data_IF_377212056901
#
_entry.id   IF_377212056901
#
_cell.length_a   1.000
_cell.length_b   1.000
_cell.length_c   1.000
_cell.angle_alpha   90.00
_cell.angle_beta   90.00
_cell.angle_gamma   90.00
#
_symmetry.space_group_name_H-M   'P 1'
#
loop_
_entity.id
_entity.type
_entity.pdbx_description
1 polymer ?
#
# COMPACT_ATOMS: atom_id res chain seq x y z
N UNK A 1 11.30 2.46 -8.87
CA UNK A 1 11.03 3.74 -7.87
C UNK A 1 10.17 4.40 -8.44
N UNK A 2 8.81 4.53 -7.61
CA UNK A 2 8.05 5.20 -8.71
C UNK A 2 8.45 6.90 -8.77
N UNK A 3 9.05 6.68 -9.96
CA UNK A 3 9.28 8.60 -10.72
C UNK A 3 7.93 8.70 -11.55
N UNK A 4 6.71 8.92 -10.78
CA UNK A 4 6.14 9.72 -11.53
C UNK A 4 6.67 10.81 -10.69
N UNK A 5 6.30 11.78 -11.92
CA UNK A 5 6.54 13.37 -11.52
C UNK A 5 5.37 13.48 -10.52
N UNK A 6 6.09 14.88 -9.87
CA UNK A 6 5.45 15.15 -8.71
C UNK A 6 4.25 16.28 -8.98
N UNK A 7 4.25 16.46 -10.55
CA UNK A 7 3.62 17.49 -10.78
C UNK A 7 2.54 17.11 -12.01
N UNK A 8 2.05 15.97 -12.03
CA UNK A 8 1.17 15.72 -12.47
C UNK A 8 -0.23 15.09 -12.46
N UNK A 9 -1.45 15.72 -13.58
CA UNK A 9 -2.25 15.26 -12.40
C UNK A 9 -3.09 14.20 -12.14
N UNK A 10 -4.16 14.39 -11.13
CA UNK A 10 -4.83 13.16 -11.11
C UNK A 10 -5.04 11.97 -12.12
N UNK A 11 -5.41 12.43 -13.50
CA UNK A 11 -5.68 11.95 -14.88
C UNK A 11 -4.44 11.33 -15.20
N UNK A 12 -3.59 12.04 -15.87
CA UNK A 12 -2.26 11.68 -15.99
C UNK A 12 -1.67 10.79 -15.20
N UNK A 13 -1.31 10.66 -13.93
CA UNK A 13 -1.22 9.67 -13.21
C UNK A 13 -2.26 8.24 -13.35
N UNK A 14 -2.94 8.79 -13.91
CA UNK A 14 -4.05 7.59 -13.72
C UNK A 14 -3.53 7.01 -15.09
N UNK A 15 -3.45 7.36 -16.02
CA UNK A 15 -2.85 7.27 -17.66
C UNK A 15 -1.24 6.73 -17.23
N UNK A 16 -0.38 6.76 -16.47
CA UNK A 16 0.99 6.45 -16.44
C UNK A 16 0.69 5.24 -15.54
N UNK A 17 -0.25 4.88 -14.71
CA UNK A 17 -0.73 3.45 -14.28
C UNK A 17 -1.42 2.44 -15.13
N UNK A 18 -1.88 2.97 -16.18
CA UNK A 18 -2.58 2.23 -16.80
C UNK A 18 -1.64 1.85 -17.93
N UNK A 19 -0.47 2.76 -18.41
CA UNK A 19 0.56 2.29 -19.41
C UNK A 19 1.40 1.30 -19.08
N UNK A 20 1.69 1.44 -17.72
CA UNK A 20 2.28 0.49 -16.99
C UNK A 20 1.85 -1.04 -16.91
N UNK A 21 0.93 -1.05 -16.53
CA UNK A 21 -0.17 -2.20 -16.84
C UNK A 21 0.37 -2.79 -18.00
N UNK A 22 -0.46 -1.91 -19.24
CA UNK A 22 -0.20 -2.92 -20.28
C UNK A 22 1.54 -3.04 -20.63
N UNK A 23 1.82 -2.09 -20.34
CA UNK A 23 3.81 -2.68 -20.62
C UNK A 23 3.90 -3.80 -20.09
N UNK A 24 3.68 -4.08 -18.73
CA UNK A 24 3.84 -4.86 -18.01
C UNK A 24 3.56 -6.44 -18.57
N UNK A 25 2.08 -6.42 -19.00
CA UNK A 25 1.65 -7.35 -20.26
C UNK A 25 2.31 -7.62 -20.74
N UNK A 26 2.58 -6.94 -21.89
CA UNK A 26 3.71 -6.93 -22.90
C UNK A 26 4.81 -7.25 -23.10
N UNK A 27 5.65 -7.08 -21.27
CA UNK A 27 6.76 -7.90 -20.87
C UNK A 27 6.91 -9.15 -20.87
N UNK A 28 5.86 -9.65 -19.60
CA UNK A 28 5.47 -10.57 -19.10
C UNK A 28 4.61 -11.95 -19.54
N UNK A 29 3.47 -11.47 -20.43
CA UNK A 29 2.81 -12.36 -21.30
C UNK A 29 3.12 -12.06 -22.68
N UNK A 30 3.30 -12.05 -23.18
CA UNK A 30 3.38 -11.43 -24.72
C UNK A 30 5.33 -11.99 -24.82
N UNK A 31 6.00 -11.62 -23.66
CA UNK A 31 7.48 -12.16 -24.02
C UNK A 31 8.25 -10.90 -24.99
N UNK A 32 7.97 -10.21 -24.89
CA UNK A 32 8.36 -8.24 -25.75
C UNK A 32 9.42 -8.29 -25.17
N UNK A 33 10.79 -7.61 -25.53
CA UNK A 33 11.55 -7.02 -25.29
C UNK A 33 11.45 -5.86 -24.68
N UNK A 34 11.85 -5.39 -23.26
CA UNK A 34 11.39 -4.26 -22.25
C UNK A 34 11.75 -3.14 -23.04
N UNK A 35 12.91 -2.86 -24.09
CA UNK A 35 12.79 -1.44 -24.45
C UNK A 35 11.73 -1.52 -25.82
N UNK A 36 11.30 -2.36 -26.65
CA UNK A 36 10.38 -2.24 -27.22
C UNK A 36 8.74 -2.57 -27.11
N UNK A 37 8.55 -3.27 -25.66
CA UNK A 37 7.36 -2.75 -24.97
C UNK A 37 7.23 -1.55 -24.42
N UNK A 38 8.58 -0.94 -23.92
CA UNK A 38 7.74 0.72 -23.81
C UNK A 38 7.77 1.43 -24.46
N UNK A 39 8.67 1.02 -26.40
CA UNK A 39 8.27 2.45 -27.40
C UNK A 39 6.55 1.79 -27.55
N UNK A 40 6.11 0.56 -27.52
CA UNK A 40 4.95 0.17 -28.27
C UNK A 40 3.63 1.02 -27.05
N UNK A 41 4.28 1.01 -26.02
CA UNK A 41 3.16 1.33 -24.89
C UNK A 41 3.01 2.68 -25.12
N UNK A 42 4.33 3.90 -25.35
CA UNK A 42 4.29 4.98 -25.44
C UNK A 42 3.30 5.76 -26.60
N UNK A 43 4.03 5.04 -27.97
CA UNK A 43 3.04 4.97 -29.20
C UNK A 43 1.35 4.94 -29.11
N UNK A 44 1.13 3.72 -28.55
CA UNK A 44 -0.50 3.93 -27.92
C UNK A 44 -0.84 4.97 -27.25
N UNK A 45 -0.08 5.29 -25.85
CA UNK A 45 -0.55 6.22 -25.00
C UNK A 45 -0.81 7.77 -25.71
N UNK A 46 -0.15 7.85 -26.97
CA UNK A 46 0.66 9.42 -27.44
C UNK A 46 -0.84 9.92 -28.15
N UNK A 47 -1.82 8.61 -28.81
CA UNK A 47 -2.62 9.07 -29.72
C UNK A 47 -3.13 9.98 -28.79
N UNK A 48 -3.08 9.85 -27.20
CA UNK A 48 -4.79 10.46 -26.38
C UNK A 48 -4.37 11.66 -26.57
N UNK A 49 -3.25 12.07 -26.29
CA UNK A 49 -2.61 13.91 -26.38
C UNK A 49 -2.95 14.37 -24.76
N UNK A 50 -3.11 13.61 -23.72
CA UNK A 50 -3.24 13.57 -22.38
C UNK A 50 -1.75 13.27 -21.84
N UNK A 51 -0.91 12.62 -21.96
CA UNK A 51 0.48 12.90 -21.08
C UNK A 51 1.33 13.97 -21.67
N UNK A 52 1.72 15.16 -21.00
CA UNK A 52 2.57 16.35 -21.09
C UNK A 52 3.90 16.36 -21.82
N UNK A 53 4.37 14.87 -21.29
CA UNK A 53 5.81 14.76 -20.94
C UNK A 53 6.35 13.24 -21.78
N UNK A 54 6.06 12.32 -22.62
CA UNK A 54 6.13 11.01 -23.76
C UNK A 54 7.46 10.54 -23.39
N UNK A 55 8.63 11.12 -23.03
CA UNK A 55 10.03 10.99 -22.65
C UNK A 55 10.16 10.63 -21.46
N UNK A 56 9.09 11.53 -20.38
CA UNK A 56 9.17 11.17 -18.82
C UNK A 56 8.46 9.91 -18.46
N UNK A 57 7.42 9.79 -19.62
CA UNK A 57 6.19 8.78 -19.43
C UNK A 57 7.08 7.17 -19.73
N UNK A 58 7.90 7.25 -20.93
CA UNK A 58 9.31 5.98 -21.45
C UNK A 58 9.82 5.86 -20.32
N UNK A 59 10.39 6.80 -19.60
CA UNK A 59 11.23 6.77 -18.79
C UNK A 59 10.98 5.87 -17.42
N UNK A 60 9.49 6.29 -16.81
CA UNK A 60 8.80 6.03 -15.76
C UNK A 60 8.22 4.14 -16.37
N UNK A 61 7.89 4.25 -17.91
CA UNK A 61 7.94 2.97 -17.69
C UNK A 61 8.81 1.93 -17.69
N UNK A 62 9.78 2.58 -18.13
CA UNK A 62 11.23 1.88 -18.29
C UNK A 62 11.39 1.31 -16.66
N UNK A 63 11.47 2.35 -15.77
CA UNK A 63 12.22 1.95 -14.42
C UNK A 63 11.11 1.10 -13.56
N UNK A 64 9.93 1.10 -14.17
CA UNK A 64 9.04 0.32 -13.27
C UNK A 64 8.97 -1.08 -13.61
N UNK A 65 8.87 -1.50 -14.92
CA UNK A 65 8.96 -3.02 -15.49
C UNK A 65 10.75 -3.29 -15.45
N UNK A 66 11.49 -2.69 -14.94
CA UNK A 66 12.50 -3.20 -14.66
C UNK A 66 12.81 -3.23 -13.37
N UNK A 67 12.01 -3.03 -12.14
CA UNK A 67 11.77 -3.09 -11.07
C UNK A 67 11.74 -4.38 -10.76
N UNK A 68 12.95 -5.24 -10.07
CA UNK A 68 12.72 -6.63 -9.55
C UNK A 68 12.19 -6.01 -8.41
N UNK A 69 11.27 -7.00 -7.67
CA UNK A 69 10.89 -7.44 -5.90
C UNK A 69 10.79 -8.36 -6.31
N UNK A 70 11.71 -9.11 -4.99
CA UNK A 70 11.32 -10.43 -4.53
C UNK A 70 9.95 -10.59 -4.17
N UNK A 71 9.50 -12.04 -4.64
CA UNK A 71 8.05 -12.39 -4.43
C UNK A 71 7.95 -12.58 -2.83
N UNK A 72 6.77 -12.08 -1.84
CA UNK A 72 7.16 -12.71 -0.89
C UNK A 72 6.49 -14.24 -0.53
N UNK A 73 7.02 -15.34 0.41
CA UNK A 73 6.51 -16.65 0.40
C UNK A 73 5.75 -16.48 2.13
N UNK A 74 4.40 -17.15 1.80
CA UNK A 74 3.30 -16.89 2.28
C UNK A 74 3.18 -18.64 2.43
N UNK A 75 3.99 -18.96 3.94
CA UNK A 75 3.38 -20.75 4.45
C UNK A 75 2.25 -20.29 5.69
N UNK A 76 1.00 -21.40 5.57
CA UNK A 76 -0.19 -21.27 6.59
C UNK A 76 0.13 -22.45 6.83
N UNK A 77 -0.93 -22.40 8.05
CA UNK A 77 -1.11 -24.05 8.86
C UNK A 77 -2.34 -24.75 7.32
N UNK A 78 -1.98 -25.70 7.34
CA UNK A 78 -2.83 -26.46 6.42
C UNK A 78 -4.04 -26.53 7.26
N UNK A 79 -4.81 -26.87 8.18
CA UNK A 79 -5.72 -27.19 8.96
C UNK A 79 -6.50 -26.03 9.53
N UNK A 80 -6.35 -24.38 8.51
CA UNK A 80 -6.91 -23.51 8.64
C UNK A 80 -8.19 -23.65 8.11
N UNK A 81 -9.40 -23.66 9.06
CA UNK A 81 -10.74 -23.69 8.61
C UNK A 81 -11.06 -22.95 7.59
N UNK A 82 -11.03 -21.50 7.97
CA UNK A 82 -11.73 -20.39 6.73
C UNK A 82 -9.67 -19.75 6.18
N UNK A 83 -9.70 -19.50 5.08
CA UNK A 83 -8.42 -19.20 4.46
C UNK A 83 -9.44 -17.98 3.12
N UNK A 84 -10.36 -18.15 3.25
CA UNK A 84 -10.94 -16.76 2.41
C UNK A 84 -11.75 -16.11 2.94
N UNK A 85 -12.28 -15.68 3.77
CA UNK A 85 -13.14 -15.39 4.76
C UNK A 85 -12.69 -13.23 4.46
N UNK A 86 -11.42 -12.81 3.80
CA UNK A 86 -11.17 -11.65 3.68
C UNK A 86 -11.28 -11.07 2.59
N UNK A 87 -10.67 -12.33 1.78
CA UNK A 87 -11.42 -11.58 0.07
C UNK A 87 -12.70 -11.69 -0.13
N UNK A 88 -13.52 -12.87 0.54
CA UNK A 88 -14.83 -12.60 0.34
C UNK A 88 -15.58 -11.54 1.36
N UNK A 89 -14.97 -11.07 2.55
CA UNK A 89 -15.46 -9.41 3.20
C UNK A 89 -15.03 -8.26 1.82
N UNK A 90 -13.98 -8.45 1.28
CA UNK A 90 -13.73 -7.30 0.08
C UNK A 90 -14.71 -7.04 -0.97
N UNK A 91 -15.41 -8.46 -1.33
CA UNK A 91 -16.39 -8.59 -2.39
C UNK A 91 -18.03 -8.19 -2.27
N UNK A 92 -18.16 -7.77 -0.56
CA UNK A 92 -19.31 -7.07 0.06
C UNK A 92 -19.25 -5.54 -0.70
N UNK A 93 -20.38 -5.34 -1.17
CA UNK A 93 -20.97 -4.44 -1.76
C UNK A 93 -20.81 -2.72 -0.82
N UNK A 94 -21.26 -3.54 0.91
CA UNK A 94 -20.82 -2.53 1.91
C UNK A 94 -19.59 -1.91 2.47
N UNK A 95 -18.65 -3.08 1.90
CA UNK A 95 -17.70 -3.11 2.21
C UNK A 95 -17.11 -1.92 1.74
N UNK A 96 -15.75 -1.01 2.48
CA UNK A 96 -15.15 0.43 2.47
C UNK A 96 -14.02 -0.48 2.62
N UNK A 97 -12.50 -0.31 1.94
CA UNK A 97 -11.15 -0.72 2.19
C UNK A 97 -10.12 0.64 2.56
N UNK A 98 -11.06 1.78 3.34
CA UNK A 98 -10.63 3.36 3.28
C UNK A 98 -9.78 3.45 4.22
N UNK A 99 -8.99 2.78 5.01
CA UNK A 99 -7.48 3.13 5.57
C UNK A 99 -6.63 2.13 4.78
N UNK A 100 -6.60 0.69 3.63
CA UNK A 100 -5.94 0.22 2.93
C UNK A 100 -5.65 1.03 1.45
N UNK A 101 -7.00 2.10 1.06
CA UNK A 101 -7.03 2.63 0.23
C UNK A 101 -6.10 4.14 0.28
N UNK A 102 -6.17 4.64 0.99
CA UNK A 102 -5.33 6.09 1.78
C UNK A 102 -3.57 5.79 1.51
N UNK A 103 -3.36 4.52 2.12
CA UNK A 103 -1.95 4.19 2.32
C UNK A 103 -1.45 3.73 1.10
N UNK A 104 -2.55 2.62 0.45
CA UNK A 104 -1.77 2.07 -0.79
C UNK A 104 -1.11 3.29 -2.11
N UNK A 105 -2.13 4.18 -1.88
CA UNK A 105 -1.95 5.95 -2.51
C UNK A 105 -0.73 6.26 -1.85
N UNK A 106 -0.67 6.28 -0.51
CA UNK A 106 0.26 7.45 -0.22
C UNK A 106 1.46 6.63 -0.47
N UNK A 107 2.10 5.00 -0.11
CA UNK A 107 2.74 4.55 -0.95
C UNK A 107 2.94 4.65 -2.61
N UNK A 108 2.49 4.99 -3.30
CA UNK A 108 2.28 5.03 -4.71
C UNK A 108 2.87 6.30 -4.95
N UNK A 109 2.44 7.08 -4.12
CA UNK A 109 3.28 8.52 -4.00
C UNK A 109 4.64 8.71 -3.85
N UNK A 110 5.01 7.91 -2.88
CA UNK A 110 6.80 7.69 -2.24
C UNK A 110 7.35 7.53 -3.28
N UNK A 111 9.21 8.24 -4.01
CA UNK A 111 9.74 7.68 -4.56
C UNK A 111 10.27 6.61 -4.24
N UNK A 112 10.77 6.06 -3.17
CA UNK A 112 11.09 5.01 -3.18
C UNK A 112 10.64 3.30 -3.03
N UNK A 113 9.17 3.47 -3.49
CA UNK A 113 8.48 2.54 -3.85
C UNK A 113 7.87 1.77 -5.19
N UNK A 114 8.05 0.88 -5.84
CA UNK A 114 7.73 0.65 -7.52
C UNK A 114 5.95 0.42 -7.28
N UNK A 115 5.62 0.47 -8.25
CA UNK A 115 4.12 -0.17 -8.13
C UNK A 115 3.96 -1.69 -7.59
N UNK A 116 4.70 -2.01 -8.46
CA UNK A 116 5.13 -4.03 -8.10
C UNK A 116 5.29 -4.27 -6.43
N UNK A 117 5.92 -3.18 -6.12
CA UNK A 117 6.34 -3.57 -4.56
C UNK A 117 4.71 -3.10 -3.48
N UNK A 118 4.41 -1.89 -4.07
CA UNK A 118 3.04 -2.23 -3.06
C UNK A 118 1.97 -2.94 -3.65
N UNK A 119 1.71 -3.56 -5.02
CA UNK A 119 1.00 -4.70 -5.10
C UNK A 119 1.55 -5.57 -4.35
N UNK A 120 2.57 -6.16 -4.18
CA UNK A 120 2.95 -7.13 -3.27
C UNK A 120 2.77 -7.22 -2.05
N UNK A 121 2.97 -6.30 -1.33
CA UNK A 121 2.35 -5.40 -0.17
C UNK A 121 1.01 -6.01 0.31
N UNK A 122 -0.27 -5.39 -0.70
CA UNK A 122 -1.16 -5.71 -1.04
C UNK A 122 -2.36 -7.32 -0.92
N UNK A 123 -1.29 -7.88 -2.01
CA UNK A 123 -1.09 -9.55 -2.18
C UNK A 123 -0.96 -9.81 -0.78
N UNK A 124 0.32 -9.83 -0.33
CA UNK A 124 1.06 -10.46 0.85
C UNK A 124 -0.10 -10.56 2.08
N UNK A 125 -0.31 -9.20 2.22
CA UNK A 125 -1.50 -8.65 3.69
C UNK A 125 -2.40 -9.07 3.43
N UNK A 126 -3.18 -9.41 2.23
CA UNK A 126 -4.56 -10.32 1.97
C UNK A 126 -3.88 -11.75 2.29
N UNK A 127 -3.26 -12.21 1.90
CA UNK A 127 -2.86 -13.76 2.44
C UNK A 127 -2.84 -14.04 3.68
N UNK A 128 -2.18 -12.89 4.84
CA UNK A 128 -2.11 -12.83 6.11
C UNK A 128 -3.34 -12.43 6.83
N UNK A 129 -4.01 -12.12 6.43
CA UNK A 129 -5.23 -11.53 6.70
C UNK A 129 -6.59 -13.01 6.42
N UNK A 130 -6.67 -13.25 5.66
CA UNK A 130 -6.89 -14.47 5.16
C UNK A 130 -6.43 -16.06 7.00
N UNK A 131 -5.56 -15.68 7.05
CA UNK A 131 -4.98 -16.56 7.51
C UNK A 131 -5.43 -16.43 9.28
N UNK A 132 -5.59 -14.69 9.39
CA UNK A 132 -6.31 -14.40 10.75
C UNK A 132 -7.66 -14.48 11.42
N UNK A 133 -7.94 -14.39 12.34
CA UNK A 133 -9.46 -14.89 12.70
C UNK A 133 -10.28 -14.10 12.45
N UNK A 134 -11.59 -14.27 11.67
CA UNK A 134 -12.08 -13.20 11.47
C UNK A 134 -13.20 -12.30 12.83
N UNK A 135 -13.00 -11.13 12.50
CA UNK A 135 -13.40 -10.41 14.02
C UNK A 135 -14.91 -10.20 13.73
N UNK A 136 -15.54 -10.79 12.77
CA UNK A 136 -16.83 -10.34 12.63
C UNK A 136 -17.67 -11.87 13.06
N UNK A 137 -17.20 -13.23 13.20
CA UNK A 137 -17.45 -14.16 13.69
C UNK A 137 -18.36 -14.31 14.98
N UNK A 138 -17.74 -13.32 15.86
CA UNK A 138 -17.93 -13.40 17.26
C UNK A 138 -17.68 -14.33 17.97
N UNK A 139 -16.40 -15.28 17.36
CA UNK A 139 -15.86 -16.01 18.23
C UNK A 139 -14.02 -15.73 18.51
N UNK A 140 -13.81 -15.60 20.16
CA UNK A 140 -12.64 -15.73 19.89
C UNK A 140 -11.37 -16.97 18.94
N UNK A 141 -10.50 -16.23 18.55
CA UNK A 141 -9.61 -17.16 17.98
C UNK A 141 -7.80 -16.77 18.07
N UNK A 142 -6.87 -17.62 18.30
CA UNK A 142 -5.52 -17.05 18.49
C UNK A 142 -4.82 -17.36 16.87
N UNK A 143 -4.28 -16.74 16.59
CA UNK A 143 -3.25 -16.67 15.91
C UNK A 143 -1.56 -16.38 16.09
N UNK A 144 -0.80 -17.31 15.81
CA UNK A 144 0.33 -16.68 16.07
C UNK A 144 0.92 -16.70 14.03
N UNK A 145 2.28 -15.49 14.18
CA UNK A 145 2.89 -15.99 12.66
C UNK A 145 4.06 -14.83 12.85
N UNK A 146 4.80 -15.33 12.15
CA UNK A 146 5.97 -15.11 12.29
C UNK A 146 6.48 -14.05 10.33
N UNK A 147 6.77 -13.07 10.55
CA UNK A 147 7.74 -12.26 9.18
C UNK A 147 9.32 -12.23 9.43
N UNK A 148 9.76 -12.80 8.78
CA UNK A 148 11.07 -12.71 8.23
C UNK A 148 11.76 -12.44 6.74
N UNK A 149 12.76 -11.11 6.56
CA UNK A 149 13.31 -10.59 5.76
C UNK A 149 14.49 -9.81 5.92
N UNK A 150 15.02 -9.38 4.52
CA UNK A 150 16.29 -9.02 4.75
C UNK A 150 16.08 -7.74 5.41
N UNK A 151 16.87 -6.65 5.55
CA UNK A 151 16.98 -5.47 6.26
C UNK A 151 16.48 -4.74 5.12
N UNK A 152 16.06 -3.15 5.35
CA UNK A 152 15.38 -2.64 4.23
C UNK A 152 14.11 -3.49 3.53
N UNK A 153 13.91 -4.60 3.79
CA UNK A 153 12.63 -5.26 2.68
C UNK A 153 11.53 -4.90 3.01
N UNK A 154 11.24 -3.86 3.39
CA UNK A 154 10.08 -3.14 3.31
C UNK A 154 9.07 -3.80 4.87
N UNK A 155 9.58 -4.69 5.75
CA UNK A 155 8.77 -5.42 6.96
C UNK A 155 8.05 -3.62 7.47
N UNK A 156 7.83 -2.82 7.62
CA UNK A 156 7.24 -1.95 8.09
C UNK A 156 6.76 -1.81 7.36
N UNK A 157 6.61 -1.43 6.40
CA UNK A 157 5.63 -0.78 5.45
C UNK A 157 4.44 -1.79 5.71
N UNK A 158 5.08 -3.28 5.04
CA UNK A 158 4.44 -4.74 5.46
C UNK A 158 2.90 -4.74 6.88
N UNK A 159 3.59 -4.49 7.78
CA UNK A 159 2.84 -4.96 9.18
C UNK A 159 1.85 -3.71 9.16
N UNK A 160 2.54 -2.85 8.88
CA UNK A 160 1.13 -1.00 8.35
C UNK A 160 0.54 -1.39 7.81
N UNK A 161 0.63 -1.86 6.50
CA UNK A 161 -0.16 -2.52 5.94
C UNK A 161 -1.74 -3.50 6.33
N UNK A 162 -0.72 -4.01 6.60
CA UNK A 162 -1.83 -5.48 7.69
C UNK A 162 -2.67 -4.32 9.16
N UNK A 163 -1.84 -3.40 9.37
CA UNK A 163 -2.68 -2.69 10.70
C UNK A 163 -3.98 -1.96 9.66
N UNK A 164 -3.66 -1.58 8.14
CA UNK A 164 -4.99 -0.38 7.97
C UNK A 164 -5.83 -1.73 7.79
N UNK A 165 -5.63 -2.32 7.00
CA UNK A 165 -6.99 -3.62 6.38
C UNK A 165 -7.17 -4.38 7.51
N UNK A 166 -6.27 -4.78 8.99
CA UNK A 166 -7.36 -5.00 10.07
C UNK A 166 -8.03 -3.72 10.18
N UNK A 167 -8.25 -2.85 10.58
CA UNK A 167 -8.80 -1.73 10.70
C UNK A 167 -10.30 -1.60 9.60
N UNK A 168 -10.19 -1.68 8.41
CA UNK A 168 -10.97 -2.06 7.60
C UNK A 168 -11.94 -3.44 7.49
N UNK A 169 -11.18 -4.34 8.11
CA UNK A 169 -11.86 -5.51 9.24
C UNK A 169 -12.58 -5.40 9.96
N UNK A 170 -12.42 -4.61 10.82
CA UNK A 170 -13.19 -4.25 12.22
C UNK A 170 -12.53 -4.87 13.31
N UNK A 171 -11.41 -4.78 12.58
CA UNK A 171 -10.32 -5.56 14.09
C UNK A 171 -10.42 -3.74 15.21
N UNK A 172 -10.80 -3.37 16.71
CA UNK A 172 -11.01 -2.41 17.27
C UNK A 172 -9.34 -2.41 18.10
N UNK A 173 -8.67 -3.31 18.03
CA UNK A 173 -7.53 -3.07 19.25
C UNK A 173 -6.03 -3.40 18.18
N UNK A 174 -5.63 -2.81 17.90
CA UNK A 174 -3.90 -3.23 17.77
C UNK A 174 -3.29 -2.80 17.95
N UNK A 175 -2.09 -3.49 18.82
CA UNK A 175 -0.89 -3.23 19.84
C UNK A 175 0.26 -3.14 19.38
N UNK A 176 1.14 -2.63 19.18
CA UNK A 176 2.15 -2.54 18.12
C UNK A 176 3.66 -2.48 19.79
N UNK A 177 4.03 -3.81 19.52
CA UNK A 177 5.25 -3.83 20.42
C UNK A 177 6.80 -3.43 19.44
N UNK A 178 7.74 -2.20 20.11
CA UNK A 178 8.70 -1.92 19.85
C UNK A 178 9.87 -2.48 20.09
N UNK A 179 11.48 -2.35 19.79
CA UNK A 179 12.07 -2.71 20.93
C UNK A 179 12.71 -1.41 22.36
N UNK A 180 13.63 -2.31 22.66
CA UNK A 180 13.25 -1.44 24.31
C UNK A 180 14.05 -0.02 24.44
N UNK A 181 14.47 0.25 23.04
CA UNK A 181 15.30 1.56 23.18
C UNK A 181 14.26 2.87 22.20
N UNK A 182 14.13 3.57 23.28
CA UNK A 182 13.05 4.64 23.07
C UNK A 182 13.25 5.53 21.16
N UNK A 183 14.32 5.47 20.68
CA UNK A 183 14.47 5.81 19.26
C UNK A 183 13.87 4.62 18.31
N UNK A 184 14.06 3.49 18.17
CA UNK A 184 13.26 2.53 17.35
C UNK A 184 11.69 2.98 17.82
N UNK A 185 11.23 3.36 18.88
CA UNK A 185 9.99 3.21 19.28
C UNK A 185 9.26 4.49 18.85
N UNK A 186 10.10 5.89 18.55
CA UNK A 186 9.58 6.66 18.20
C UNK A 186 9.50 6.79 16.73
N UNK A 187 10.40 6.37 15.93
CA UNK A 187 10.13 6.24 14.75
C UNK A 187 8.90 5.13 14.40
N UNK A 188 8.81 4.38 14.80
CA UNK A 188 7.65 3.86 14.98
C UNK A 188 6.06 4.18 15.15
N UNK A 189 6.38 4.82 16.26
CA UNK A 189 5.37 5.67 16.30
C UNK A 189 5.24 6.93 14.93
N UNK A 190 6.11 7.58 14.46
CA UNK A 190 6.12 8.71 13.62
C UNK A 190 5.36 8.17 12.33
N UNK A 191 6.05 6.82 11.68
CA UNK A 191 5.76 6.43 10.86
C UNK A 191 3.98 5.64 11.11
N UNK A 192 3.47 5.33 11.93
CA UNK A 192 1.98 5.12 12.79
C UNK A 192 1.09 6.26 12.50
N UNK A 193 1.84 7.24 12.84
CA UNK A 193 1.02 8.75 12.93
C UNK A 193 0.94 9.35 11.31
N UNK A 194 2.27 8.84 10.54
CA UNK A 194 2.14 9.05 8.91
C UNK A 194 1.48 7.97 8.37
N UNK A 195 1.35 7.14 8.90
CA UNK A 195 1.07 5.70 7.41
C UNK A 195 -0.45 5.22 7.71
N UNK A 196 -0.47 5.15 9.30
CA UNK A 196 -2.18 4.88 9.85
C UNK A 196 -3.14 6.17 10.22
N UNK A 197 -2.75 7.32 11.11
CA UNK A 197 -3.61 7.86 11.46
C UNK A 197 -3.90 9.13 10.70
N UNK A 198 -2.84 9.79 10.11
CA UNK A 198 -2.92 10.47 9.58
C UNK A 198 -2.76 12.54 9.99
N UNK A 199 -2.57 11.97 11.14
CA UNK A 199 -2.01 12.96 12.17
C UNK A 199 -1.15 12.76 13.43
N UNK A 200 -0.27 13.95 13.81
CA UNK A 200 0.45 13.60 14.84
C UNK A 200 0.27 13.44 16.11
N UNK A 201 0.79 12.30 17.11
CA UNK A 201 0.08 12.01 18.52
C UNK A 201 1.24 12.24 19.75
N UNK A 202 2.26 13.26 19.27
CA UNK A 202 3.89 13.54 19.89
C UNK A 202 2.99 14.54 21.39
N UNK A 203 3.30 13.83 22.24
CA UNK A 203 2.91 14.72 23.96
C UNK A 203 2.86 16.65 23.86
N UNK A 204 4.27 16.95 22.82
CA UNK A 204 3.84 18.42 22.25
C UNK A 204 2.96 18.64 22.15
N UNK A 205 2.62 18.08 20.95
CA UNK A 205 1.01 18.35 19.97
C UNK A 205 0.01 18.36 20.83
N UNK A 206 -0.16 17.10 21.25
CA UNK A 206 -1.66 16.67 22.48
C UNK A 206 -1.54 17.40 23.20
N UNK A 207 -0.38 18.18 24.25
CA UNK A 207 -0.64 19.67 24.90
C UNK A 207 -0.71 20.62 24.52
N UNK A 208 -0.89 21.05 23.50
CA UNK A 208 -1.20 22.45 22.53
C UNK A 208 -2.69 22.14 22.17
N UNK A 209 -4.24 22.44 22.71
CA UNK A 209 -5.61 22.18 22.65
C UNK A 209 -6.17 23.36 21.41
N UNK A 210 -5.35 24.29 21.52
CA UNK A 210 -5.25 24.90 20.58
C UNK A 210 -5.13 25.68 18.93
N UNK A 211 -3.73 24.68 18.98
CA UNK A 211 -3.30 24.05 17.37
C UNK A 211 -4.44 23.52 16.68
N UNK A 212 -5.14 23.86 15.08
CA UNK A 212 -5.76 22.94 14.08
C UNK A 212 -5.10 21.62 14.19
N UNK A 213 -5.91 20.43 13.87
CA UNK A 213 -5.38 18.98 13.23
C UNK A 213 -4.19 19.10 12.48
N UNK A 214 -3.30 18.84 12.89
CA UNK A 214 -2.12 18.84 11.75
C UNK A 214 -2.32 17.08 10.78
N UNK A 215 -2.62 17.50 9.62
CA UNK A 215 -2.75 16.89 8.24
C UNK A 215 -1.34 15.97 7.74
N UNK A 216 -0.83 14.82 8.04
CA UNK A 216 0.38 14.29 7.98
C UNK A 216 -0.18 13.15 6.81
N UNK A 217 1.15 12.60 6.34
CA UNK A 217 0.97 11.58 5.32
C UNK A 217 -0.52 10.92 4.97
N UNK A 218 -1.00 10.10 5.30
CA UNK A 218 -2.26 9.09 4.89
C UNK A 218 -3.47 10.36 5.47
N UNK A 219 -3.45 11.29 6.04
CA UNK A 219 -4.05 12.64 6.36
C UNK A 219 -3.90 13.21 4.86
N UNK A 220 -2.90 13.11 3.92
CA UNK A 220 -2.95 14.36 3.02
C UNK A 220 -3.69 13.38 1.44
N UNK A 221 -4.64 14.25 1.13
CA UNK A 221 -5.20 13.22 -0.38
C UNK A 221 -6.96 13.47 -0.56
N UNK A 222 -7.38 12.48 -1.66
CA UNK A 222 -8.57 12.20 -1.75
C UNK A 222 -9.39 11.34 -1.00
N UNK A 223 -8.23 10.79 -0.20
CA UNK A 223 -9.37 9.48 0.92
C UNK A 223 -8.54 9.64 2.30
N UNK A 224 -8.76 11.01 2.47
CA UNK A 224 -8.15 11.60 4.16
C UNK A 224 -9.34 11.80 5.21
N UNK A 225 -10.32 11.19 4.97
CA UNK A 225 -11.58 11.18 5.58
C UNK A 225 -11.77 9.56 5.48
N UNK A 226 -11.14 8.79 6.87
CA UNK A 226 -12.34 7.41 7.50
C UNK A 226 -13.18 8.29 8.01
N UNK A 227 -14.54 6.96 7.53
CA UNK A 227 -16.34 7.66 8.36
C UNK A 227 -15.54 6.71 9.70
N UNK A 228 -15.56 7.51 10.90
CA UNK A 228 -14.90 7.01 12.02
C UNK A 228 -16.03 6.43 12.47
N UNK A 229 -16.03 5.10 13.01
CA UNK A 229 -16.92 4.15 12.55
C UNK A 229 -17.00 4.11 14.38
N UNK A 230 -18.27 4.68 14.39
CA UNK A 230 -18.81 5.50 16.04
C UNK A 230 -19.35 4.37 16.76
#
# INVERSE_FOLDING_TARGET
>A
MINIPKDLSDIEVGLYKSGYEYCEKLVKEENIAIAEAVENTADRFSGLKMIADIECFKKFLFSEVTAYTEPSIGVRDPNLEDKTWWDELKKKPKFKSEYWSRYYDYLLKKPSWSITAVKNIDSSTDEIMNALTNPRKGTAGERMGMVFGYVQSGKTAHYIGMINKAYDAGYRIVIVLSGIHNSLRSQTQSRIDEEVLGYETSLEYIGDMTRERNVIGVGIGSHNQVETVV
#
